data_IF_582914932881
#
_entry.id   IF_582914932881
#
_cell.length_a   1.000
_cell.length_b   1.000
_cell.length_c   1.000
_cell.angle_alpha   90.00
_cell.angle_beta   90.00
_cell.angle_gamma   90.00
#
_symmetry.space_group_name_H-M   'P 1'
#
loop_
_entity.id
_entity.type
_entity.pdbx_description
1 polymer ?
#
# COMPACT_ATOMS: atom_id res chain seq x y z
N UNK A 1 -5.23 -6.76 -18.40
CA UNK A 1 -4.65 -5.48 -18.15
C UNK A 1 -4.31 -4.61 -19.16
N UNK A 2 -2.91 -5.29 -19.73
CA UNK A 2 -2.34 -4.32 -20.17
C UNK A 2 -2.57 -4.40 -21.90
N UNK A 3 -3.50 -5.47 -21.95
CA UNK A 3 -4.02 -5.32 -23.40
C UNK A 3 -5.60 -4.35 -23.32
N UNK A 4 -6.08 -3.79 -22.42
CA UNK A 4 -7.04 -2.77 -22.23
C UNK A 4 -6.59 -1.44 -22.36
N UNK A 5 -5.14 -1.24 -22.27
CA UNK A 5 -4.51 0.05 -22.39
C UNK A 5 -3.10 -0.03 -23.32
N UNK A 6 -3.08 -0.26 -24.71
CA UNK A 6 -1.75 -0.77 -25.40
C UNK A 6 -0.98 0.44 -25.80
N UNK A 7 -1.62 1.59 -25.51
CA UNK A 7 -0.68 2.90 -25.38
C UNK A 7 -0.31 3.31 -24.09
N UNK A 8 -0.31 2.89 -23.10
CA UNK A 8 0.37 3.32 -21.90
C UNK A 8 1.71 2.84 -21.43
N UNK A 9 2.75 4.00 -21.16
CA UNK A 9 3.52 3.75 -20.67
C UNK A 9 3.77 2.94 -19.52
N UNK A 10 4.50 1.63 -19.18
CA UNK A 10 4.62 1.13 -17.93
C UNK A 10 5.81 1.11 -16.88
N UNK A 11 5.30 1.32 -15.86
CA UNK A 11 6.32 1.68 -14.73
C UNK A 11 6.16 0.40 -13.91
N UNK A 12 7.14 0.27 -13.12
CA UNK A 12 7.61 -0.59 -11.89
C UNK A 12 7.65 0.27 -10.62
N UNK A 13 6.85 -0.25 -9.71
CA UNK A 13 6.86 0.66 -8.62
C UNK A 13 7.51 -0.13 -7.54
N UNK A 14 7.09 -1.10 -7.19
CA UNK A 14 7.53 -2.53 -6.44
C UNK A 14 9.24 -2.77 -5.73
N UNK A 15 9.66 -2.64 -4.87
CA UNK A 15 10.75 -2.28 -4.05
C UNK A 15 11.59 -4.11 -4.04
N UNK A 16 12.56 -4.25 -3.85
CA UNK A 16 13.66 -5.31 -3.79
C UNK A 16 12.92 -5.68 -2.38
N UNK A 17 13.35 -7.39 -2.51
CA UNK A 17 12.24 -8.02 -1.29
C UNK A 17 13.59 -8.10 -0.16
N UNK A 18 14.63 -7.97 -0.02
CA UNK A 18 15.76 -7.40 0.22
C UNK A 18 15.77 -5.98 1.04
N UNK A 19 15.23 -5.19 0.25
CA UNK A 19 15.02 -3.99 1.11
C UNK A 19 13.91 -3.82 1.88
N UNK A 20 12.72 -4.04 1.56
CA UNK A 20 11.51 -4.73 2.33
C UNK A 20 11.77 -5.03 3.34
N UNK A 21 12.65 -6.32 3.61
CA UNK A 21 12.98 -6.93 4.97
C UNK A 21 13.33 -5.99 5.52
N UNK A 22 14.98 -5.49 5.09
CA UNK A 22 15.72 -4.56 5.73
C UNK A 22 14.75 -2.90 6.54
N UNK A 23 13.91 -2.45 5.59
CA UNK A 23 12.30 -2.17 6.75
C UNK A 23 12.18 -2.21 7.91
N UNK A 24 11.71 -3.85 8.14
CA UNK A 24 11.20 -4.33 9.34
C UNK A 24 11.94 -4.37 10.40
N UNK A 25 13.77 -4.31 10.32
CA UNK A 25 14.65 -4.09 11.39
C UNK A 25 15.30 -2.28 11.52
N UNK A 26 15.07 -2.13 10.16
CA UNK A 26 16.05 -0.57 10.04
C UNK A 26 15.03 0.62 10.24
N UNK A 27 13.52 0.24 10.29
CA UNK A 27 12.74 1.15 9.74
C UNK A 27 12.58 1.55 8.27
N UNK A 28 11.26 2.00 8.07
CA UNK A 28 11.44 2.41 7.00
C UNK A 28 11.48 3.62 6.24
N UNK A 29 12.32 4.95 6.93
CA UNK A 29 13.24 5.80 6.78
C UNK A 29 14.52 5.87 6.16
N UNK A 30 15.22 5.23 6.54
CA UNK A 30 16.81 4.79 5.76
C UNK A 30 16.86 4.02 4.88
N UNK A 31 15.82 2.80 4.95
CA UNK A 31 16.14 2.07 3.32
C UNK A 31 14.96 3.20 2.22
N UNK A 32 13.84 4.18 2.73
CA UNK A 32 13.96 5.20 1.44
C UNK A 32 14.47 6.15 1.34
N UNK A 33 15.44 6.57 2.25
CA UNK A 33 16.50 7.35 1.78
C UNK A 33 15.82 8.89 1.82
N UNK A 34 16.91 9.56 1.48
CA UNK A 34 16.88 11.32 1.47
C UNK A 34 15.64 11.92 1.74
N UNK A 35 14.84 11.32 0.76
CA UNK A 35 13.18 11.78 0.68
C UNK A 35 12.13 11.37 1.77
N UNK A 36 12.73 10.49 2.27
CA UNK A 36 11.62 9.57 3.49
C UNK A 36 10.95 10.75 4.39
N UNK A 37 11.26 11.84 4.73
CA UNK A 37 10.55 12.71 5.39
C UNK A 37 9.03 13.76 4.67
N UNK A 38 9.50 13.71 3.74
CA UNK A 38 8.38 13.76 2.24
C UNK A 38 7.21 13.15 2.10
N UNK A 39 7.10 11.64 2.13
CA UNK A 39 6.44 10.58 2.46
C UNK A 39 6.02 10.28 3.98
N UNK A 40 6.46 11.39 4.80
CA UNK A 40 6.25 10.87 6.21
C UNK A 40 6.40 9.25 6.54
N UNK A 41 7.84 9.22 6.11
CA UNK A 41 8.43 8.32 7.18
C UNK A 41 9.43 8.49 7.87
N UNK A 42 9.40 9.64 8.36
CA UNK A 42 10.48 10.13 9.57
C UNK A 42 9.75 9.88 10.85
N UNK A 43 8.22 10.38 10.89
CA UNK A 43 7.40 10.12 12.12
C UNK A 43 7.12 9.26 12.50
N UNK A 44 6.88 8.34 13.79
CA UNK A 44 6.29 7.57 14.28
C UNK A 44 4.44 7.64 14.16
N UNK A 45 4.15 6.32 14.12
CA UNK A 45 2.14 6.50 13.98
C UNK A 45 2.04 6.54 15.58
N UNK A 46 0.78 7.12 15.27
CA UNK A 46 0.07 7.28 16.63
C UNK A 46 0.04 6.00 17.16
N UNK A 47 -0.20 5.86 18.19
CA UNK A 47 -0.24 4.59 18.87
C UNK A 47 -1.55 3.27 18.49
N UNK A 48 -2.57 3.76 18.04
CA UNK A 48 -3.93 3.98 18.14
C UNK A 48 -4.28 3.13 16.86
N UNK A 49 -3.08 4.33 15.84
CA UNK A 49 -2.81 3.68 14.51
C UNK A 49 -1.89 2.75 13.97
N UNK A 50 -1.03 2.61 14.94
CA UNK A 50 0.28 1.33 14.80
C UNK A 50 -0.95 0.26 15.18
N UNK A 51 -1.28 -0.02 16.47
CA UNK A 51 -2.10 -1.55 16.73
C UNK A 51 -2.92 -1.75 16.36
N UNK A 52 -3.98 -0.36 15.33
CA UNK A 52 -5.11 -1.25 14.13
C UNK A 52 -4.15 -1.69 12.96
N UNK A 53 -3.15 -0.94 12.20
CA UNK A 53 -2.12 -1.63 10.87
C UNK A 53 -2.05 -3.05 11.28
N UNK A 54 -0.78 -3.14 12.84
CA UNK A 54 -0.56 -4.71 13.54
C UNK A 54 -1.62 -5.15 13.20
N UNK A 55 -2.71 -5.27 13.81
CA UNK A 55 -3.89 -6.12 13.78
C UNK A 55 -4.23 -6.32 12.40
N UNK A 56 -4.37 -4.97 11.29
CA UNK A 56 -4.59 -5.67 10.04
C UNK A 56 -3.39 -6.49 9.17
N UNK A 57 -2.48 -6.53 9.90
CA UNK A 57 -1.00 -7.37 9.10
C UNK A 57 -1.32 -9.26 9.85
N UNK A 58 -1.82 -9.08 11.11
CA UNK A 58 -2.08 -10.21 11.79
C UNK A 58 -3.08 -10.79 10.68
N UNK A 59 -4.18 -10.04 10.85
CA UNK A 59 -5.57 -10.52 10.10
C UNK A 59 -5.55 -11.33 8.71
N UNK A 60 -4.66 -10.57 7.88
CA UNK A 60 -3.98 -10.91 6.17
C UNK A 60 -3.02 -12.02 6.60
N UNK A 61 -2.44 -12.14 7.38
CA UNK A 61 -1.41 -13.24 7.54
C UNK A 61 -1.98 -14.88 8.38
N UNK A 62 -3.32 -14.52 8.63
CA UNK A 62 -4.53 -15.66 9.01
C UNK A 62 -3.97 -16.06 10.43
N UNK A 63 -3.50 -14.68 11.14
CA UNK A 63 -3.34 -14.88 12.45
C UNK A 63 -2.02 -15.42 13.28
N UNK A 64 -1.65 -15.94 11.77
CA UNK A 64 0.14 -16.55 12.14
C UNK A 64 1.38 -15.98 12.23
N UNK A 65 1.47 -14.85 12.44
CA UNK A 65 2.33 -14.18 12.71
C UNK A 65 2.99 -13.42 14.54
N UNK A 66 4.19 -13.92 14.46
CA UNK A 66 4.21 -13.73 16.18
C UNK A 66 4.35 -12.09 16.15
N UNK A 67 3.66 -11.65 17.47
CA UNK A 67 3.79 -10.25 18.00
C UNK A 67 4.57 -9.84 17.23
N UNK A 68 5.58 -10.04 17.83
CA UNK A 68 7.26 -9.44 17.92
C UNK A 68 7.26 -8.92 16.08
N UNK A 69 7.16 -9.53 15.41
CA UNK A 69 6.76 -9.61 14.38
C UNK A 69 6.16 -8.15 13.57
N UNK A 70 5.10 -7.58 14.03
CA UNK A 70 3.78 -6.65 13.59
C UNK A 70 4.69 -5.52 13.17
N UNK A 71 5.47 -4.52 14.20
CA UNK A 71 5.91 -3.64 14.16
C UNK A 71 6.56 -3.31 12.47
N UNK A 72 7.42 -4.64 12.51
CA UNK A 72 8.49 -4.61 11.57
C UNK A 72 7.15 -4.59 9.94
N UNK A 73 6.26 -5.67 10.13
CA UNK A 73 5.46 -5.66 9.03
C UNK A 73 4.82 -4.46 8.56
N UNK A 74 4.22 -3.63 9.85
CA UNK A 74 4.01 -2.63 9.39
C UNK A 74 5.13 -1.61 9.03
N UNK A 75 6.30 -1.16 9.11
CA UNK A 75 7.43 -0.45 9.00
C UNK A 75 7.36 -0.64 7.57
N UNK A 76 7.37 -2.52 7.20
CA UNK A 76 7.60 -2.65 5.55
C UNK A 76 6.67 -2.39 4.49
N UNK A 77 5.01 -1.94 5.38
CA UNK A 77 4.06 -1.83 4.48
C UNK A 77 4.30 -0.15 3.97
N UNK A 78 4.62 1.06 5.08
CA UNK A 78 4.87 2.04 4.75
C UNK A 78 5.69 2.27 3.91
N UNK A 79 7.05 1.23 3.83
CA UNK A 79 8.14 1.81 3.11
C UNK A 79 7.65 1.21 1.68
N UNK A 80 6.39 0.20 1.46
CA UNK A 80 6.12 0.01 0.00
C UNK A 80 5.04 1.24 -0.63
N UNK A 81 4.36 1.53 0.29
CA UNK A 81 3.15 3.19 0.09
C UNK A 81 4.15 3.84 -0.33
N UNK A 82 4.68 4.28 0.56
CA UNK A 82 5.94 5.35 -0.75
C UNK A 82 6.83 4.98 -1.38
N UNK A 83 7.32 3.95 -1.49
CA UNK A 83 7.75 3.62 -2.81
C UNK A 83 6.93 3.64 -3.84
N UNK A 84 5.77 2.75 -4.02
CA UNK A 84 4.78 2.98 -5.14
C UNK A 84 4.20 4.60 -5.49
N UNK A 85 4.15 5.64 -4.31
CA UNK A 85 3.70 6.98 -4.26
C UNK A 85 4.59 7.52 -5.08
N UNK A 86 6.01 7.19 -4.47
CA UNK A 86 7.36 8.00 -5.13
C UNK A 86 7.57 7.08 -6.70
N UNK A 87 7.14 5.96 -7.31
CA UNK A 87 6.84 5.72 -8.10
C UNK A 87 5.74 6.51 -9.19
N UNK A 88 4.46 6.61 -8.77
CA UNK A 88 3.51 7.44 -9.19
C UNK A 88 3.90 8.84 -9.59
N UNK A 89 5.05 9.55 -8.60
CA UNK A 89 5.10 11.31 -8.91
C UNK A 89 5.87 10.74 -10.02
N UNK A 90 6.74 10.20 -10.09
CA UNK A 90 8.09 9.69 -11.06
C UNK A 90 7.33 9.45 -12.62
N UNK A 91 6.26 8.49 -12.46
CA UNK A 91 5.33 8.35 -14.11
C UNK A 91 4.93 10.17 -13.96
N UNK A 92 3.64 10.23 -13.42
CA UNK A 92 3.30 11.73 -13.55
C UNK A 92 4.68 12.73 -14.24
N UNK A 93 5.59 12.86 -13.31
CA UNK A 93 6.53 13.85 -14.22
C UNK A 93 7.16 13.63 -15.29
N UNK A 94 6.90 12.58 -16.02
CA UNK A 94 7.26 11.42 -17.11
C UNK A 94 6.56 11.76 -18.33
N UNK A 95 5.34 11.89 -18.20
CA UNK A 95 4.31 11.43 -19.00
C UNK A 95 3.13 12.84 -18.85
N UNK A 96 3.24 13.30 -17.61
CA UNK A 96 2.03 14.16 -17.82
C UNK A 96 1.04 13.96 -16.96
N UNK A 97 0.45 12.42 -17.28
CA UNK A 97 -0.70 11.92 -16.67
C UNK A 97 -1.86 11.55 -17.62
N UNK A 98 -2.67 11.15 -17.50
CA UNK A 98 -3.31 10.82 -16.08
C UNK A 98 -2.35 9.14 -15.83
N UNK A 99 -2.22 8.86 -14.28
CA UNK A 99 -1.22 7.57 -14.12
C UNK A 99 -2.56 6.59 -13.25
N UNK A 100 -2.42 5.41 -13.53
CA UNK A 100 -3.17 4.35 -12.87
C UNK A 100 -2.52 3.66 -12.17
N UNK A 101 -2.49 3.62 -10.65
CA UNK A 101 -1.67 2.38 -10.12
C UNK A 101 -2.65 1.42 -9.75
N UNK A 102 -2.05 0.17 -10.10
CA UNK A 102 -2.58 -1.24 -10.09
C UNK A 102 -1.96 -2.26 -8.88
N UNK A 103 -2.73 -1.86 -7.64
CA UNK A 103 -2.08 -2.84 -6.21
C UNK A 103 -2.84 -3.48 -5.51
N UNK A 104 -2.89 -4.17 -4.47
CA UNK A 104 -3.40 -4.92 -3.61
C UNK A 104 -4.47 -3.59 -2.69
N UNK A 105 -5.35 -4.21 -2.75
CA UNK A 105 -6.42 -3.37 -1.96
C UNK A 105 -5.77 -2.55 -0.70
N UNK A 106 -4.67 -3.22 0.67
CA UNK A 106 -4.66 -2.57 1.43
C UNK A 106 -3.58 -1.02 0.96
N UNK A 107 -2.92 -1.63 -0.01
CA UNK A 107 -2.03 -0.15 -0.51
C UNK A 107 -2.64 1.08 -0.92
N UNK A 108 -4.28 0.81 -1.61
CA UNK A 108 -4.96 1.72 -2.33
C UNK A 108 -5.94 2.44 -1.31
N UNK A 109 -6.01 2.31 -0.17
CA UNK A 109 -6.67 2.89 0.70
C UNK A 109 -6.14 3.97 1.21
N UNK A 110 -7.39 5.62 1.18
CA UNK A 110 -7.04 6.66 1.14
C UNK A 110 -6.80 7.25 2.84
N UNK A 111 -6.27 6.11 3.53
CA UNK A 111 -6.59 6.59 5.08
C UNK A 111 -5.06 6.37 4.91
N UNK A 112 -4.69 5.40 4.74
CA UNK A 112 -3.23 4.88 5.05
C UNK A 112 -2.57 4.10 3.78
N UNK A 113 -2.75 4.43 2.76
CA UNK A 113 -2.46 3.14 1.86
C UNK A 113 -0.92 4.30 1.10
N UNK A 114 -1.33 4.20 -0.87
CA UNK A 114 -0.14 5.11 -1.21
C UNK A 114 -1.06 6.31 -1.46
N UNK A 115 -2.43 6.67 -1.39
CA UNK A 115 -3.04 8.01 -1.90
C UNK A 115 -2.83 8.84 -0.20
N UNK A 116 -2.33 8.25 0.95
CA UNK A 116 -1.78 8.86 2.05
C UNK A 116 -0.41 9.74 1.79
N UNK A 117 0.30 8.31 1.72
CA UNK A 117 1.94 8.66 1.36
C UNK A 117 2.00 10.04 0.09
N UNK A 118 0.76 9.80 -0.99
CA UNK A 118 0.90 11.01 -2.13
C UNK A 118 0.41 12.25 -1.41
N UNK A 119 -0.83 12.42 -0.27
CA UNK A 119 -1.06 13.77 0.40
C UNK A 119 0.26 14.60 0.97
N UNK A 120 1.04 13.53 1.00
CA UNK A 120 2.09 14.40 1.78
C UNK A 120 3.07 14.58 1.14
N UNK A 121 3.58 13.78 -0.02
CA UNK A 121 4.70 13.40 -1.35
C UNK A 121 4.56 14.72 -1.97
N UNK A 122 3.12 15.26 -2.83
CA UNK A 122 2.27 15.98 -3.78
C UNK A 122 1.17 16.29 -3.24
N UNK A 123 0.39 17.14 -2.16
CA UNK A 123 -0.69 17.37 -2.08
C UNK A 123 -1.00 18.08 -2.81
N UNK A 124 -0.92 18.82 -4.05
CA UNK A 124 -1.81 19.50 -5.13
C UNK A 124 -1.85 18.18 -6.22
N UNK A 125 -1.81 16.86 -6.29
CA UNK A 125 -2.17 15.60 -6.88
C UNK A 125 -3.69 15.27 -6.73
N UNK A 126 -4.44 15.61 -7.13
CA UNK A 126 -6.04 14.80 -7.19
C UNK A 126 -5.76 13.40 -7.24
N UNK A 127 -5.80 12.39 -6.44
CA UNK A 127 -5.98 11.13 -6.78
C UNK A 127 -7.79 10.66 -5.94
N UNK A 128 -7.76 9.55 -6.22
CA UNK A 128 -8.90 8.79 -6.60
C UNK A 128 -8.70 7.16 -6.13
N UNK A 129 -8.97 6.73 -5.10
CA UNK A 129 -9.04 5.67 -4.70
C UNK A 129 -10.32 4.81 -5.17
N UNK A 130 -10.01 3.60 -5.69
CA UNK A 130 -10.64 2.57 -5.96
C UNK A 130 -10.76 1.56 -5.58
N UNK A 131 -11.23 0.79 -4.49
CA UNK A 131 -11.42 -0.32 -3.89
C UNK A 131 -12.32 -1.70 -4.46
N UNK A 132 -11.75 -2.67 -5.04
CA UNK A 132 -12.56 -4.36 -5.53
C UNK A 132 -12.50 -4.93 -4.24
N UNK A 133 -13.83 -5.44 -3.96
CA UNK A 133 -14.07 -6.80 -3.36
C UNK A 133 -15.15 -7.44 -3.57
N UNK A 134 -15.09 -8.58 -3.05
CA UNK A 134 -15.96 -10.04 -3.47
C UNK A 134 -17.47 -9.65 -2.53
N UNK A 135 -16.85 -8.65 -1.91
CA UNK A 135 -18.35 -8.81 -0.95
C UNK A 135 -18.65 -7.44 -0.49
N UNK A 136 -19.82 -6.89 0.04
CA UNK A 136 -20.12 -5.16 0.15
C UNK A 136 -19.07 -5.18 1.61
N UNK A 137 -18.11 -3.78 1.49
CA UNK A 137 -17.61 -3.90 2.17
C UNK A 137 -18.16 -2.69 3.34
N UNK A 138 -19.49 -2.26 3.36
CA UNK A 138 -19.72 -1.06 3.43
C UNK A 138 -19.51 0.06 3.55
N UNK A 139 -20.60 1.25 4.35
CA UNK A 139 -20.30 2.61 3.84
C UNK A 139 -19.17 2.85 4.61
N UNK A 140 -17.91 2.39 5.40
CA UNK A 140 -16.93 2.95 6.03
C UNK A 140 -15.73 2.58 5.13
N UNK A 141 -16.38 1.84 3.83
CA UNK A 141 -14.81 1.73 2.95
C UNK A 141 -13.71 2.77 3.19
N UNK A 142 -12.79 2.12 3.23
CA UNK A 142 -11.56 3.18 2.81
C UNK A 142 -11.21 3.95 1.69
N UNK A 143 -11.91 4.14 0.82
CA UNK A 143 -11.82 4.18 -0.62
C UNK A 143 -12.97 5.30 -1.15
N UNK A 144 -12.51 6.28 -1.91
CA UNK A 144 -13.30 7.52 -2.70
C UNK A 144 -14.63 6.49 -3.64
N UNK A 145 -14.39 5.38 -4.21
CA UNK A 145 -15.07 4.06 -4.52
C UNK A 145 -14.75 3.18 -4.60
N UNK A 146 -15.79 1.72 -4.76
CA UNK A 146 -15.57 0.67 -4.96
C UNK A 146 -16.62 -0.61 -5.91
N UNK A 147 -15.97 -1.46 -6.04
CA UNK A 147 -16.34 -2.27 -7.50
C UNK A 147 -16.44 -3.69 -6.49
N UNK A 148 -17.93 -4.15 -6.46
CA UNK A 148 -17.93 -5.65 -5.95
C UNK A 148 -18.21 -6.31 -7.08
N UNK A 149 -17.94 -7.47 -6.80
CA UNK A 149 -17.55 -8.47 -8.24
C UNK A 149 -17.93 -10.02 -6.99
N UNK A 150 -18.33 -10.74 -8.28
CA UNK A 150 -18.63 -12.45 -8.00
C UNK A 150 -16.97 -12.56 -7.26
N UNK A 151 -17.26 -13.76 -5.68
CA UNK A 151 -15.82 -14.34 -5.65
C UNK A 151 -15.64 -15.47 -6.56
N UNK A 152 -13.92 -15.00 -6.80
CA UNK A 152 -13.55 -16.35 -7.54
C UNK A 152 -13.40 -17.24 -6.57
N UNK A 153 -13.38 -18.68 -7.25
CA UNK A 153 -13.33 -19.79 -6.66
C UNK A 153 -11.87 -20.19 -6.34
N UNK A 154 -11.23 -20.16 -4.89
CA UNK A 154 -9.92 -20.62 -4.80
C UNK A 154 -9.42 -21.28 -3.57
N UNK A 155 -8.58 -21.74 -3.40
CA UNK A 155 -8.18 -22.54 -2.07
C UNK A 155 -8.09 -21.40 -1.16
N UNK A 156 -8.46 -22.37 -0.17
CA UNK A 156 -8.29 -20.95 1.62
C UNK A 156 -7.06 -21.11 1.48
N UNK A 157 -6.23 -19.38 1.61
CA UNK A 157 -5.22 -19.14 1.71
C UNK A 157 -4.50 -19.50 2.93
N UNK A 158 -5.00 -19.49 4.08
CA UNK A 158 -4.66 -19.92 5.41
C UNK A 158 -4.46 -21.04 5.59
N UNK A 159 -4.83 -22.25 5.08
CA UNK A 159 -5.45 -23.61 4.79
C UNK A 159 -4.16 -24.50 5.32
N UNK A 160 -2.80 -23.67 5.11
CA UNK A 160 -1.57 -24.20 5.01
C UNK A 160 -0.95 -23.25 6.19
N UNK A 161 -1.57 -23.07 7.27
CA UNK A 161 -0.79 -22.48 8.69
C UNK A 161 -2.06 -22.55 9.50
N UNK A 162 -2.93 -23.81 9.16
CA UNK A 162 -4.16 -24.67 10.72
C UNK A 162 -3.41 -26.14 10.50
#
# INVERSE_FOLDING_TARGET
>A
IFAAAPQATIFGGALPRDEVRRAMTEGPAPVFGPKAASYGLLDPLPPDEQAAREADQLSAHCNALPEAALPGMVAAQRLRDAALARAVVAALAATGGPVVLITGTGHARFDRGVPAALAQAAPELRVISVGQYESDPGPSAPHDYWLVTDPVPRPDPCATFR
#
